data_IF_644102917586
#
_entry.id   IF_644102917586
#
_cell.length_a   1.000
_cell.length_b   1.000
_cell.length_c   1.000
_cell.angle_alpha   90.00
_cell.angle_beta   90.00
_cell.angle_gamma   90.00
#
_symmetry.space_group_name_H-M   'P 1'
#
loop_
_entity.id
_entity.type
_entity.pdbx_description
1 polymer ?
#
# COMPACT_ATOMS: atom_id res chain seq x y z
N UNK A 1 -1.20 8.76 13.69
CA UNK A 1 -0.94 9.70 12.63
C UNK A 1 -0.08 9.56 11.78
N UNK A 2 -0.20 9.20 10.29
CA UNK A 2 0.69 8.51 9.25
C UNK A 2 2.19 9.26 9.39
N UNK A 3 2.77 9.79 10.22
CA UNK A 3 4.16 10.14 10.05
C UNK A 3 3.96 11.47 10.62
N UNK A 4 2.74 11.77 11.06
CA UNK A 4 2.60 13.68 11.55
C UNK A 4 2.12 13.96 12.62
N UNK A 5 2.74 14.69 13.37
CA UNK A 5 2.52 15.45 14.60
C UNK A 5 1.09 16.23 15.05
N UNK A 6 0.50 16.69 13.79
CA UNK A 6 -0.74 16.97 14.18
C UNK A 6 -1.75 17.42 12.97
N UNK A 7 -2.59 17.37 12.91
CA UNK A 7 -3.60 17.48 11.82
C UNK A 7 -3.27 18.80 10.90
N UNK A 8 -2.99 19.76 11.01
CA UNK A 8 -2.33 20.65 10.25
C UNK A 8 -1.64 20.36 9.66
N UNK A 9 -0.23 19.89 9.66
CA UNK A 9 0.83 19.48 8.77
C UNK A 9 0.54 18.15 8.08
N UNK A 10 -0.69 17.25 8.34
CA UNK A 10 -1.06 16.69 7.39
C UNK A 10 -1.80 16.89 6.13
N UNK A 11 -3.00 17.78 7.12
CA UNK A 11 -3.57 18.37 5.74
C UNK A 11 -2.93 19.44 4.96
N UNK A 12 -1.74 20.02 5.34
CA UNK A 12 -0.64 20.88 4.48
C UNK A 12 -0.50 19.60 3.15
N UNK A 13 0.57 19.01 3.75
CA UNK A 13 0.67 17.77 2.41
C UNK A 13 0.26 17.14 1.70
N UNK A 14 -1.38 16.96 2.21
CA UNK A 14 -2.34 16.50 1.42
C UNK A 14 -2.90 17.04 0.62
N UNK A 15 -2.80 18.84 0.55
CA UNK A 15 -2.93 19.85 -0.50
C UNK A 15 -1.80 19.97 -1.54
N UNK A 16 -0.75 19.33 -0.76
CA UNK A 16 0.56 19.64 -1.95
C UNK A 16 0.64 18.74 -3.42
N UNK A 17 0.51 17.46 -3.17
CA UNK A 17 1.06 16.68 -4.32
C UNK A 17 0.58 15.14 -3.42
N UNK A 18 -0.01 14.15 -4.99
CA UNK A 18 0.16 12.88 -4.56
C UNK A 18 1.62 11.63 -3.99
N UNK A 19 2.44 12.57 -4.48
CA UNK A 19 3.66 12.08 -3.88
C UNK A 19 3.81 12.25 -2.71
N UNK A 20 2.80 13.30 -1.93
CA UNK A 20 3.14 13.68 -0.29
C UNK A 20 1.65 12.24 -0.02
N UNK A 21 0.51 12.03 -0.63
CA UNK A 21 -0.46 10.99 -0.39
C UNK A 21 0.54 9.74 -0.57
N UNK A 22 1.46 9.30 -1.31
CA UNK A 22 1.92 8.78 -0.97
C UNK A 22 2.88 8.05 0.00
N UNK A 23 3.76 9.18 0.33
CA UNK A 23 4.55 8.93 1.40
C UNK A 23 3.35 8.92 2.93
N UNK A 24 2.66 9.74 3.38
CA UNK A 24 1.64 9.34 4.04
C UNK A 24 1.04 7.60 4.23
N UNK A 25 0.80 7.48 2.70
CA UNK A 25 0.27 5.99 2.96
C UNK A 25 1.34 4.70 3.76
N UNK A 26 2.54 5.15 2.90
CA UNK A 26 3.69 4.18 2.99
C UNK A 26 3.84 4.36 4.64
N UNK A 27 3.92 5.69 5.38
CA UNK A 27 3.93 5.80 6.80
C UNK A 27 3.01 5.42 7.34
N UNK A 28 1.79 5.05 7.29
CA UNK A 28 0.54 4.62 7.72
C UNK A 28 0.46 2.71 7.49
N UNK A 29 1.15 2.63 6.47
CA UNK A 29 1.12 1.25 6.39
C UNK A 29 2.60 0.45 7.06
N UNK A 30 3.52 1.09 7.58
CA UNK A 30 4.55 0.68 8.46
C UNK A 30 4.40 0.65 10.04
N UNK A 31 3.43 2.15 10.24
CA UNK A 31 2.80 2.25 11.77
C UNK A 31 1.87 1.14 12.10
N UNK A 32 1.13 0.35 11.42
CA UNK A 32 0.43 -0.52 11.39
C UNK A 32 1.06 -1.61 10.80
N UNK A 33 2.17 -1.74 11.00
CA UNK A 33 2.94 -3.16 10.96
C UNK A 33 2.26 -3.66 9.65
N UNK A 34 1.44 -3.15 9.08
CA UNK A 34 1.03 -3.91 7.38
C UNK A 34 1.97 -4.40 6.23
N UNK A 35 3.09 -3.65 6.56
CA UNK A 35 4.44 -4.13 5.79
C UNK A 35 4.64 -5.16 5.71
N UNK A 36 4.75 -5.68 7.21
CA UNK A 36 4.79 -7.67 6.98
C UNK A 36 4.41 -7.73 6.51
N UNK A 37 3.04 -8.06 6.21
CA UNK A 37 2.00 -8.30 5.14
C UNK A 37 2.49 -8.45 4.19
N UNK A 38 2.89 -7.15 3.34
CA UNK A 38 3.36 -6.53 1.85
C UNK A 38 4.56 -7.38 1.45
N UNK A 39 5.13 -7.69 2.72
CA UNK A 39 6.97 -7.78 2.30
C UNK A 39 6.72 -9.16 2.24
N UNK A 40 5.94 -9.93 2.95
CA UNK A 40 5.36 -11.41 2.74
C UNK A 40 4.75 -11.82 1.61
N UNK A 41 3.77 -10.83 0.65
CA UNK A 41 2.44 -11.20 0.40
C UNK A 41 1.63 -11.79 0.60
N UNK A 42 1.72 -11.34 1.54
CA UNK A 42 0.04 -12.08 2.64
C UNK A 42 -1.44 -10.82 2.58
N UNK A 43 -2.06 -11.08 1.80
CA UNK A 43 -2.98 -10.63 1.00
C UNK A 43 -4.09 -10.24 1.92
N UNK A 44 -4.79 -11.50 2.96
CA UNK A 44 -5.54 -11.39 3.36
C UNK A 44 -5.24 -10.75 4.93
N UNK A 45 -3.85 -10.99 5.38
CA UNK A 45 -3.38 -10.44 6.64
C UNK A 45 -3.43 -8.46 6.21
N UNK A 46 -3.03 -8.15 4.93
CA UNK A 46 -2.24 -6.62 4.52
C UNK A 46 -4.12 -6.31 4.50
N UNK A 47 -4.76 -7.08 3.77
CA UNK A 47 -6.48 -6.34 3.61
C UNK A 47 -7.22 -6.19 5.01
N UNK A 48 -7.19 -6.92 6.00
CA UNK A 48 -7.96 -7.07 7.32
C UNK A 48 -6.96 -5.83 8.07
N UNK A 49 -5.71 -5.95 7.77
CA UNK A 49 -4.65 -4.61 8.80
C UNK A 49 -5.81 -3.04 8.34
N UNK A 50 -5.60 -3.47 7.13
CA UNK A 50 -5.53 -1.61 6.10
C UNK A 50 -7.09 -1.23 6.14
N UNK A 51 -7.69 -2.71 5.66
CA UNK A 51 -9.41 -2.06 5.53
C UNK A 51 -10.33 -2.38 6.64
N UNK A 52 -9.94 -3.07 7.34
CA UNK A 52 -10.62 -2.70 9.16
C UNK A 52 -11.37 -4.33 8.45
N UNK A 53 -11.58 -5.18 9.82
CA UNK A 53 -12.28 -6.99 10.00
C UNK A 53 -13.63 -6.52 8.32
N UNK A 54 -14.17 -5.81 8.48
CA UNK A 54 -15.63 -5.68 7.91
C UNK A 54 -15.18 -5.61 6.07
N UNK A 55 -13.52 -6.00 5.24
CA UNK A 55 -13.47 -5.88 4.21
C UNK A 55 -14.08 -7.00 3.21
N UNK A 56 -14.23 -7.62 3.71
CA UNK A 56 -14.67 -9.36 3.38
C UNK A 56 -15.32 -9.24 1.74
N UNK A 57 -16.50 -8.18 1.93
CA UNK A 57 -17.16 -7.80 0.59
C UNK A 57 -16.53 -7.14 -0.70
N UNK A 58 -15.45 -6.78 -0.46
CA UNK A 58 -15.07 -5.74 -1.74
C UNK A 58 -13.86 -6.46 -2.28
N UNK A 59 -13.49 -7.72 -2.20
CA UNK A 59 -12.70 -8.44 -2.95
C UNK A 59 -11.66 -8.17 -2.93
N UNK A 60 -10.84 -6.99 -2.30
CA UNK A 60 -9.75 -6.46 -2.38
C UNK A 60 -8.45 -7.52 -1.97
N UNK A 61 -8.43 -8.59 -1.40
CA UNK A 61 -7.28 -9.52 -1.72
C UNK A 61 -7.39 -10.45 -3.03
N UNK A 62 -8.33 -10.11 -3.64
CA UNK A 62 -8.65 -11.08 -5.20
C UNK A 62 -7.73 -9.68 -5.89
N UNK A 63 -8.61 -8.34 -5.68
CA UNK A 63 -7.73 -7.51 -6.75
C UNK A 63 -6.01 -7.37 -6.40
N UNK A 64 -5.51 -7.30 -5.33
CA UNK A 64 -4.43 -7.10 -4.85
C UNK A 64 -3.53 -8.15 -5.29
N UNK A 65 -4.13 -9.84 -5.45
CA UNK A 65 -3.24 -10.68 -6.16
C UNK A 65 -3.19 -10.72 -7.42
N UNK A 66 -4.34 -10.68 -7.93
CA UNK A 66 -3.88 -10.34 -9.32
C UNK A 66 -3.20 -9.76 -9.80
N UNK A 67 -3.27 -8.01 -8.92
CA UNK A 67 -2.53 -7.03 -9.73
C UNK A 67 -0.97 -7.47 -9.30
N UNK A 68 -0.43 -7.74 -8.57
CA UNK A 68 0.67 -8.06 -8.01
C UNK A 68 1.32 -9.24 -8.90
N UNK A 69 0.88 -10.78 -9.34
CA UNK A 69 1.15 -11.44 -10.35
C UNK A 69 1.04 -11.10 -11.93
N UNK A 70 0.08 -9.66 -12.24
CA UNK A 70 0.84 -9.38 -13.34
C UNK A 70 2.06 -8.39 -13.83
N UNK A 71 2.23 -7.42 -12.36
CA UNK A 71 3.29 -7.08 -12.60
C UNK A 71 3.99 -6.99 -12.48
N UNK A 72 4.47 -8.42 -11.79
CA UNK A 72 5.73 -9.10 -10.87
C UNK A 72 6.08 -10.05 -12.45
N UNK A 73 5.15 -10.31 -13.56
CA UNK A 73 5.50 -11.08 -14.38
C UNK A 73 5.89 -9.76 -15.46
N UNK A 74 5.34 -8.76 -15.17
CA UNK A 74 5.97 -7.40 -16.63
C UNK A 74 7.47 -7.30 -16.27
N UNK A 75 8.02 -7.03 -14.59
CA UNK A 75 8.60 -7.28 -14.01
C UNK A 75 10.21 -7.96 -15.05
N UNK A 76 9.48 -9.11 -14.91
CA UNK A 76 10.02 -10.32 -15.51
C UNK A 76 9.84 -10.14 -16.81
N UNK A 77 9.22 -9.63 -17.72
CA UNK A 77 9.43 -8.92 -19.29
C UNK A 77 10.34 -7.91 -19.24
N UNK A 78 10.10 -7.14 -18.67
CA UNK A 78 10.89 -5.94 -18.82
C UNK A 78 12.72 -5.73 -18.34
N UNK A 79 12.79 -6.51 -17.35
CA UNK A 79 14.48 -7.02 -16.79
C UNK A 79 15.31 -7.36 -17.42
N UNK A 80 14.97 -8.32 -18.67
CA UNK A 80 16.11 -8.08 -19.64
C UNK A 80 16.80 -6.71 -20.53
N UNK A 81 16.00 -5.78 -20.52
CA UNK A 81 15.97 -4.72 -20.91
C UNK A 81 16.37 -3.73 -20.25
N UNK A 82 16.50 -3.14 -19.24
CA UNK A 82 16.95 -2.25 -18.32
C UNK A 82 18.96 -2.35 -18.27
N UNK A 83 19.18 -0.55 -18.80
CA UNK A 83 20.47 -0.73 -19.18
C UNK A 83 21.03 -1.25 -18.27
#
# INVERSE_FOLDING_TARGET
>A
MAGYSNVQSFVKDMYESESKHLLAMVNFIKLNKADTALKTLNWEMFVEIYNGGSYRLNRYRIKLTKAYQEYSALDKLWLPYLP
#
